data_IF_966050697309
#
_entry.id   IF_966050697309
#
_cell.length_a   1.000
_cell.length_b   1.000
_cell.length_c   1.000
_cell.angle_alpha   90.00
_cell.angle_beta   90.00
_cell.angle_gamma   90.00
#
_symmetry.space_group_name_H-M   'P 1'
#
loop_
_entity.id
_entity.type
_entity.pdbx_description
1 polymer ?
#
# COMPACT_ATOMS: atom_id res chain seq x y z
N UNK A 1 4.54 12.20 -1.71
CA UNK A 1 3.84 13.39 -2.70
C UNK A 1 2.13 13.06 -2.78
N UNK A 2 1.55 13.81 -3.40
CA UNK A 2 -0.11 13.34 -3.91
C UNK A 2 -0.20 13.63 -4.79
N UNK A 3 0.38 12.67 -5.62
CA UNK A 3 0.29 12.77 -7.17
C UNK A 3 -0.79 12.01 -7.81
N UNK A 4 -1.05 11.05 -6.98
CA UNK A 4 -1.72 9.46 -7.51
C UNK A 4 -0.48 8.29 -7.56
N UNK A 5 0.77 9.17 -7.08
CA UNK A 5 2.39 7.83 -7.51
C UNK A 5 2.53 7.64 -6.18
N UNK A 6 3.05 6.42 -5.45
CA UNK A 6 3.95 6.33 -4.25
C UNK A 6 5.22 7.14 -4.39
N UNK A 7 5.49 8.06 -4.80
CA UNK A 7 6.72 8.73 -4.75
C UNK A 7 7.13 9.13 -3.39
N UNK A 8 8.39 8.40 -3.45
CA UNK A 8 9.09 8.86 -2.14
C UNK A 8 10.70 9.82 -2.67
N UNK A 9 11.24 9.92 -1.23
CA UNK A 9 12.44 11.08 -1.63
C UNK A 9 13.81 10.20 -0.70
N UNK A 10 14.38 10.32 -0.70
CA UNK A 10 15.70 10.19 0.79
C UNK A 10 15.12 10.33 2.48
N UNK A 11 14.09 11.39 2.42
CA UNK A 11 13.81 11.80 3.55
C UNK A 11 12.57 11.39 4.20
N UNK A 12 12.03 10.46 3.01
CA UNK A 12 10.83 9.39 4.01
C UNK A 12 11.56 8.19 4.59
N UNK A 13 11.75 8.36 5.29
CA UNK A 13 12.36 7.40 6.50
C UNK A 13 11.57 5.79 7.02
N UNK A 14 9.96 6.49 6.29
CA UNK A 14 9.17 5.64 6.87
C UNK A 14 8.87 4.10 5.17
N UNK A 15 9.54 4.64 4.13
CA UNK A 15 8.94 4.02 3.26
C UNK A 15 7.19 3.97 2.52
N UNK A 16 7.28 5.13 2.46
CA UNK A 16 5.90 4.96 2.36
C UNK A 16 5.45 4.87 0.38
N UNK A 17 6.19 3.38 0.01
CA UNK A 17 6.05 3.15 -1.12
C UNK A 17 5.22 2.16 -1.79
N UNK A 18 4.61 1.32 -1.06
CA UNK A 18 3.68 0.58 -1.51
C UNK A 18 2.14 1.47 -1.59
N UNK A 19 1.51 1.37 -2.94
CA UNK A 19 0.21 1.91 -2.90
C UNK A 19 -1.22 0.70 -3.01
N UNK A 20 -1.38 0.67 -1.30
CA UNK A 20 -2.19 -0.27 -1.08
C UNK A 20 -3.87 0.09 -1.17
N UNK A 21 -4.42 -0.69 -1.30
CA UNK A 21 -6.14 -0.70 -1.80
C UNK A 21 -6.68 -0.77 -0.84
N UNK A 22 -6.92 0.27 0.39
CA UNK A 22 -7.87 -0.43 2.05
C UNK A 22 -8.68 -1.26 1.87
N UNK A 23 -8.61 -2.36 2.77
CA UNK A 23 -9.29 -3.69 3.10
C UNK A 23 -9.80 -3.47 4.98
N UNK A 24 -10.92 -3.77 4.71
CA UNK A 24 -11.56 -3.51 6.71
C UNK A 24 -10.24 -4.34 7.22
N UNK A 25 -9.72 -5.57 6.81
CA UNK A 25 -8.88 -6.64 7.21
C UNK A 25 -7.33 -5.79 7.40
N UNK A 26 -7.06 -5.18 6.53
CA UNK A 26 -5.77 -4.38 6.46
C UNK A 26 -5.91 -3.22 7.59
N UNK A 27 -6.71 -2.28 7.50
CA UNK A 27 -7.03 -1.28 8.48
C UNK A 27 -7.08 -1.50 9.86
N UNK A 28 -7.85 -3.16 10.20
CA UNK A 28 -7.70 -3.51 11.74
C UNK A 28 -6.58 -3.94 12.08
N UNK A 29 -5.50 -4.86 11.03
CA UNK A 29 -4.50 -5.40 11.38
C UNK A 29 -3.87 -3.96 11.78
N UNK A 30 -3.63 -2.61 10.53
CA UNK A 30 -2.70 -1.77 10.79
C UNK A 30 -2.70 -0.89 12.17
N UNK A 31 -4.41 -1.18 12.87
CA UNK A 31 -4.50 -0.52 14.29
C UNK A 31 -4.16 -1.32 15.36
N UNK A 32 -3.84 -2.39 15.21
CA UNK A 32 -3.74 -3.83 16.25
C UNK A 32 -1.80 -3.54 16.16
N UNK A 33 -1.20 -3.17 15.22
CA UNK A 33 0.11 -2.81 15.18
C UNK A 33 0.82 -1.89 15.69
N UNK A 34 -0.06 -0.47 15.72
CA UNK A 34 -0.21 0.72 16.41
C UNK A 34 -0.13 1.69 15.10
N UNK A 35 -0.37 1.54 14.22
CA UNK A 35 -0.55 1.99 13.30
C UNK A 35 -2.00 2.74 12.80
N UNK A 36 -2.78 3.17 13.29
CA UNK A 36 -4.34 3.69 12.91
C UNK A 36 -3.96 4.45 11.80
N UNK A 37 -4.64 3.80 10.67
CA UNK A 37 -5.35 4.69 9.51
C UNK A 37 -6.45 4.96 9.24
N UNK A 38 -7.40 4.58 10.30
CA UNK A 38 -8.82 4.67 9.94
C UNK A 38 -9.37 6.23 10.82
N UNK A 39 -8.46 6.38 11.80
CA UNK A 39 -9.07 7.56 12.69
C UNK A 39 -8.45 8.55 12.32
N UNK A 40 -9.66 10.07 11.25
CA UNK A 40 -9.11 11.44 11.53
C UNK A 40 -8.34 11.97 12.14
N UNK A 41 -6.85 12.46 11.86
CA UNK A 41 -6.61 13.53 12.31
C UNK A 41 -6.18 15.25 11.66
N UNK A 42 -7.11 15.77 11.72
CA UNK A 42 -7.27 16.67 11.35
C UNK A 42 -5.71 17.74 11.49
N UNK A 43 -5.30 18.09 12.57
CA UNK A 43 -4.07 18.58 12.42
C UNK A 43 -3.38 17.93 11.73
N UNK A 44 -2.65 17.04 11.00
CA UNK A 44 -2.17 16.21 9.95
C UNK A 44 -2.89 16.29 8.28
N UNK A 45 -3.90 17.25 8.30
CA UNK A 45 -4.50 16.95 6.97
C UNK A 45 -4.72 15.63 6.71
N UNK A 46 -4.94 14.36 7.22
CA UNK A 46 -5.30 13.23 8.26
C UNK A 46 -6.67 12.81 7.82
N UNK A 47 -7.42 12.12 6.52
CA UNK A 47 -8.73 12.17 6.52
C UNK A 47 -9.37 10.92 7.22
N UNK A 48 -8.33 9.97 7.78
CA UNK A 48 -8.67 8.64 7.92
C UNK A 48 -8.95 8.25 6.97
N UNK A 49 -8.91 7.15 6.58
CA UNK A 49 -9.12 5.65 5.56
C UNK A 49 -10.31 4.71 5.73
N UNK A 50 -11.06 4.48 4.57
CA UNK A 50 -11.82 3.55 4.74
C UNK A 50 -11.84 2.44 3.30
N UNK A 51 -11.89 1.29 3.92
CA UNK A 51 -12.28 0.14 2.82
C UNK A 51 -12.43 0.97 1.42
N UNK A 52 -11.72 0.43 0.20
CA UNK A 52 -11.82 0.71 -0.76
C UNK A 52 -10.78 2.30 -1.62
N UNK A 53 -10.42 2.71 -0.11
CA UNK A 53 -9.70 4.38 -0.54
C UNK A 53 -7.97 3.46 -0.60
N UNK A 54 -7.41 4.10 -1.86
CA UNK A 54 -5.78 4.06 -2.41
C UNK A 54 -5.37 4.89 -1.61
N UNK A 55 -4.31 4.01 -0.60
CA UNK A 55 -3.10 5.25 0.21
C UNK A 55 -2.00 4.34 -0.40
N UNK A 56 -0.71 5.56 -0.20
CA UNK A 56 0.70 4.69 0.37
C UNK A 56 0.69 4.97 1.79
N UNK A 57 1.55 3.86 1.70
CA UNK A 57 1.80 2.87 3.00
C UNK A 57 2.83 2.61 2.75
N UNK A 58 3.77 2.71 4.30
CA UNK A 58 4.82 1.86 4.44
C UNK A 58 5.23 0.73 4.21
N UNK A 59 6.45 0.38 3.77
CA UNK A 59 6.50 -0.98 2.76
C UNK A 59 6.57 -1.99 4.55
N UNK A 60 7.38 -1.27 5.57
CA UNK A 60 7.50 -2.85 6.61
C UNK A 60 6.28 -2.88 7.04
N UNK A 61 5.59 -1.87 6.92
CA UNK A 61 4.21 -2.38 8.00
C UNK A 61 3.41 -2.87 6.75
N UNK A 62 3.43 -3.22 5.57
CA UNK A 62 2.25 -3.59 4.48
C UNK A 62 3.07 -5.14 4.45
N UNK A 63 4.13 -5.47 4.35
CA UNK A 63 5.36 -6.39 5.04
C UNK A 63 4.50 -6.94 6.59
N UNK A 64 4.30 -6.58 7.06
CA UNK A 64 4.18 -7.31 8.73
C UNK A 64 2.50 -8.12 8.32
N UNK A 65 1.85 -6.79 7.71
CA UNK A 65 0.28 -7.76 7.27
C UNK A 65 0.52 -8.67 6.00
N UNK A 66 1.50 -9.37 5.26
CA UNK A 66 1.71 -10.32 4.41
C UNK A 66 1.88 -11.25 5.48
N UNK A 67 3.08 -11.03 6.30
CA UNK A 67 3.45 -11.98 7.49
C UNK A 67 2.21 -12.21 7.90
N UNK A 68 1.67 -12.09 8.74
CA UNK A 68 0.57 -11.90 9.27
C UNK A 68 -1.12 -12.09 8.48
N UNK A 69 -0.86 -12.45 7.74
CA UNK A 69 -1.96 -13.08 6.60
C UNK A 69 -3.07 -11.90 6.06
N UNK A 70 -2.73 -10.70 6.29
CA UNK A 70 -4.25 -9.03 6.10
C UNK A 70 -3.16 -8.31 5.77
N UNK A 71 -2.49 -8.85 4.31
CA UNK A 71 -2.31 -7.38 3.39
C UNK A 71 -3.17 -7.22 2.65
N UNK A 72 -3.27 -6.23 2.53
CA UNK A 72 -4.36 -5.38 1.36
C UNK A 72 -3.46 -5.68 0.03
N UNK A 73 -4.57 -5.84 -0.98
CA UNK A 73 -4.47 -5.51 -2.44
C UNK A 73 -3.35 -4.45 -2.86
N UNK A 74 -2.69 -4.54 -4.04
CA UNK A 74 -1.33 -3.93 -4.43
C UNK A 74 -1.82 -2.75 -5.62
N UNK A 75 -1.53 -1.98 -5.95
CA UNK A 75 -1.73 -1.04 -7.40
C UNK A 75 -0.34 -0.93 -7.69
N UNK A 76 0.12 -1.99 -8.57
CA UNK A 76 1.71 -2.20 -9.09
C UNK A 76 2.30 -0.49 -9.83
N UNK A 77 1.35 -0.13 -10.70
CA UNK A 77 1.84 0.73 -11.56
C UNK A 77 1.75 2.04 -10.53
N UNK A 78 1.51 2.29 -9.55
CA UNK A 78 1.49 3.35 -8.54
C UNK A 78 2.07 2.98 -7.27
N UNK A 79 2.82 1.90 -7.23
CA UNK A 79 3.85 1.41 -6.38
C UNK A 79 5.33 1.85 -6.62
N UNK A 80 5.76 2.51 -5.59
CA UNK A 80 7.40 3.07 -5.99
C UNK A 80 8.22 1.68 -6.06
N UNK A 81 9.46 1.62 -7.22
CA UNK A 81 10.57 0.24 -7.02
C UNK A 81 11.49 0.26 -5.62
N UNK A 82 11.65 1.72 -4.81
CA UNK A 82 12.02 1.41 -3.95
C UNK A 82 11.13 0.50 -2.50
N UNK A 83 10.41 0.14 -3.36
CA UNK A 83 9.28 -1.38 -2.37
C UNK A 83 10.07 -2.14 -2.11
N UNK A 84 10.67 -2.00 -3.32
CA UNK A 84 11.77 -3.84 -3.00
C UNK A 84 13.01 -3.87 -2.52
N UNK A 85 13.36 -2.84 -1.78
CA UNK A 85 14.32 -3.16 -1.06
C UNK A 85 14.02 -3.61 0.26
N UNK A 86 12.62 -3.66 0.47
CA UNK A 86 11.85 -4.58 1.65
C UNK A 86 10.95 -5.96 1.37
N UNK A 87 10.14 -5.47 0.16
CA UNK A 87 9.44 -6.52 -0.14
C UNK A 87 9.60 -6.80 -1.26
N UNK A 88 9.88 -8.76 -1.71
CA UNK A 88 9.97 -8.97 -2.77
C UNK A 88 8.70 -8.94 -4.37
N UNK A 89 9.28 -8.32 -5.58
CA UNK A 89 8.35 -8.13 -6.38
C UNK A 89 7.12 -9.33 -6.60
N UNK A 90 7.91 -10.55 -6.09
CA UNK A 90 6.73 -11.65 -6.41
C UNK A 90 5.72 -11.47 -5.01
N UNK A 91 6.03 -11.00 -4.35
CA UNK A 91 4.94 -10.99 -3.11
C UNK A 91 4.44 -9.67 -3.55
N UNK A 92 4.54 -8.65 -3.94
CA UNK A 92 3.75 -7.45 -4.23
C UNK A 92 2.77 -8.07 -5.48
N UNK A 93 3.24 -8.45 -6.26
CA UNK A 93 2.61 -9.19 -7.48
C UNK A 93 1.38 -9.95 -7.06
N UNK A 94 1.84 -10.81 -6.54
CA UNK A 94 0.41 -11.79 -5.73
C UNK A 94 -0.36 -11.43 -5.35
N UNK A 95 -0.54 -9.80 -5.05
CA UNK A 95 -1.72 -8.74 -4.59
C UNK A 95 -1.63 -8.28 -5.58
N UNK A 96 -1.64 -7.59 -6.84
CA UNK A 96 -1.66 -6.99 -7.91
C UNK A 96 -3.02 -6.89 -8.38
N UNK A 97 -3.91 -5.75 -8.24
CA UNK A 97 -5.01 -5.58 -8.86
C UNK A 97 -5.26 -4.68 -10.39
N UNK A 98 -3.95 -4.38 -10.81
CA UNK A 98 -3.85 -3.18 -11.80
C UNK A 98 -3.02 -4.26 -13.07
N UNK A 99 -2.57 -5.35 -13.06
CA UNK A 99 -1.97 -5.91 -13.78
C UNK A 99 -2.64 -7.53 -13.92
N UNK A 100 -3.33 -8.07 -15.01
CA UNK A 100 -3.75 -8.94 -15.66
C UNK A 100 -3.13 -9.81 -16.06
N UNK A 101 -3.82 -11.32 -15.22
CA UNK A 101 -2.82 -12.38 -15.17
C UNK A 101 -2.61 -12.87 -16.59
N UNK A 102 -3.04 -12.42 -17.65
CA UNK A 102 -2.50 -13.00 -19.36
C UNK A 102 -2.00 -11.54 -20.00
N UNK A 103 -0.97 -11.69 -20.45
CA UNK A 103 -0.57 -10.14 -21.50
C UNK A 103 -1.41 -10.30 -22.18
N UNK A 104 -2.55 -11.37 -22.82
CA UNK A 104 -3.37 -10.86 -23.81
C UNK A 104 -4.44 -10.14 -23.43
N UNK A 105 -4.65 -9.67 -21.92
CA UNK A 105 -6.11 -8.84 -22.12
C UNK A 105 -5.31 -7.30 -22.48
N UNK A 106 -4.74 -6.94 -23.00
CA UNK A 106 -4.06 -5.54 -23.09
C UNK A 106 -4.21 -5.42 -25.01
N UNK A 107 -5.65 -5.30 -25.28
CA UNK A 107 -6.03 -5.12 -26.41
C UNK A 107 -6.73 -3.66 -26.32
N UNK A 108 -5.91 -2.69 -27.55
CA UNK A 108 -5.82 -1.34 -27.57
C UNK A 108 -7.42 -0.24 -27.52
#
# INVERSE_FOLDING_TARGET
>A
YRDGSCQTDPTDMGSHTVCAVMTAEFLAHQRSIGNDLSTPAPQYRFPGLQPGDSWCVTAPNWLRAHVDGAAAPVILAATNERALEIVPLEVLQGYAVDVPDHPGGLEP
#
